data_IF_777306758788
#
_entry.id   IF_777306758788
#
_cell.length_a   1.000
_cell.length_b   1.000
_cell.length_c   1.000
_cell.angle_alpha   90.00
_cell.angle_beta   90.00
_cell.angle_gamma   90.00
#
_symmetry.space_group_name_H-M   'P 1'
#
loop_
_entity.id
_entity.type
_entity.pdbx_description
1 polymer ?
#
# COMPACT_ATOMS: atom_id res chain seq x y z
N UNK A 1 -6.42 -14.25 -0.76
CA UNK A 1 -5.21 -12.53 -0.41
C UNK A 1 -5.90 -11.36 -0.80
N UNK A 2 -5.40 -10.53 -0.52
CA UNK A 2 -6.20 -8.88 -0.84
C UNK A 2 -4.32 -8.07 -0.97
N UNK A 3 -4.74 -7.81 -2.49
CA UNK A 3 -3.12 -7.26 -2.55
C UNK A 3 -3.71 -6.00 -3.53
N UNK A 4 -3.18 -4.54 -2.88
CA UNK A 4 -3.54 -3.60 -3.97
C UNK A 4 -5.07 -2.48 -3.98
N UNK A 5 -5.52 -3.26 -2.83
CA UNK A 5 -6.98 -3.15 -2.79
C UNK A 5 -7.30 -2.60 -1.66
N UNK A 6 -7.58 -3.46 -0.53
CA UNK A 6 -7.28 -2.66 1.03
C UNK A 6 -8.02 -1.37 1.10
N UNK A 7 -6.60 -0.40 0.62
CA UNK A 7 -6.12 0.86 1.02
C UNK A 7 -7.13 1.85 -0.13
N UNK A 8 -7.73 1.33 -1.36
CA UNK A 8 -8.85 2.12 -2.10
C UNK A 8 -10.58 1.45 -1.49
N UNK A 9 -10.42 1.27 -0.24
CA UNK A 9 -11.80 0.63 0.10
C UNK A 9 -12.35 1.73 1.21
N UNK A 10 -13.43 1.88 1.06
CA UNK A 10 -14.46 3.26 1.99
C UNK A 10 -14.38 2.56 3.30
N UNK A 11 -13.63 1.29 3.66
CA UNK A 11 -13.59 1.02 5.11
C UNK A 11 -12.55 -0.12 5.36
N UNK A 12 -10.96 0.40 5.37
CA UNK A 12 -10.04 -0.85 5.46
C UNK A 12 -10.38 -2.09 6.32
N UNK A 13 -10.80 -1.22 7.76
CA UNK A 13 -11.55 -2.55 8.71
C UNK A 13 -12.52 -3.16 8.94
N UNK A 14 -13.86 -2.41 8.47
CA UNK A 14 -14.66 -3.51 7.78
C UNK A 14 -14.17 -4.74 6.53
N UNK A 15 -13.30 -3.95 5.32
CA UNK A 15 -13.04 -5.18 4.78
C UNK A 15 -11.62 -5.83 5.00
N UNK A 16 -11.35 -6.07 6.17
CA UNK A 16 -9.93 -6.71 7.06
C UNK A 16 -11.06 -7.77 7.35
N UNK A 17 -11.94 -7.31 7.87
CA UNK A 17 -13.05 -8.16 9.02
C UNK A 17 -13.71 -8.91 7.96
N UNK A 18 -14.06 -8.88 7.16
CA UNK A 18 -15.15 -9.55 5.93
C UNK A 18 -13.91 -10.46 4.73
N UNK A 19 -12.50 -10.17 4.64
CA UNK A 19 -11.56 -10.88 4.26
C UNK A 19 -11.20 -12.23 5.44
N UNK A 20 -10.69 -11.78 6.43
CA UNK A 20 -10.94 -12.57 7.84
C UNK A 20 -11.70 -13.76 8.24
N UNK A 21 -13.36 -13.10 8.01
CA UNK A 21 -14.62 -14.08 8.00
C UNK A 21 -14.56 -15.01 6.68
N UNK A 22 -14.14 -14.74 6.04
CA UNK A 22 -14.18 -15.24 5.01
C UNK A 22 -13.05 -16.67 4.32
N UNK A 23 -11.80 -16.54 5.46
CA UNK A 23 -10.85 -17.14 5.45
C UNK A 23 -11.54 -18.34 6.38
N UNK A 24 -11.04 -19.93 5.98
CA UNK A 24 -11.71 -20.55 6.72
C UNK A 24 -10.30 -21.16 8.22
N UNK A 25 -11.48 -21.60 9.26
CA UNK A 25 -9.90 -21.79 10.26
C UNK A 25 -8.71 -22.47 9.96
N UNK A 26 -7.39 -22.13 10.36
CA UNK A 26 -6.49 -23.03 9.37
C UNK A 26 -5.19 -22.22 8.11
N UNK A 27 -6.30 -20.93 7.53
CA UNK A 27 -6.46 -20.70 6.16
C UNK A 27 -5.43 -19.44 6.42
N UNK A 28 -4.22 -19.37 5.69
CA UNK A 28 -3.48 -18.02 5.29
C UNK A 28 -4.42 -17.18 4.64
N UNK A 29 -3.95 -15.43 5.52
CA UNK A 29 -4.15 -14.70 4.79
C UNK A 29 -3.64 -13.90 4.55
N UNK A 30 -3.58 -13.30 3.60
CA UNK A 30 -2.29 -12.57 3.04
C UNK A 30 -2.84 -11.28 2.55
N UNK A 31 -2.53 -9.95 3.27
CA UNK A 31 -2.90 -8.17 2.90
C UNK A 31 -1.33 -7.93 2.63
N UNK A 32 -1.63 -6.51 1.18
CA UNK A 32 -0.76 -6.08 1.20
C UNK A 32 -1.28 -4.51 0.85
N UNK A 33 -0.86 -3.64 2.10
CA UNK A 33 -1.29 -2.13 1.83
C UNK A 33 -0.76 -1.22 1.82
N UNK A 34 -0.83 0.45 1.44
CA UNK A 34 -0.28 1.31 1.64
C UNK A 34 0.15 1.98 3.04
N UNK A 35 1.52 1.95 3.47
CA UNK A 35 2.09 2.24 4.88
C UNK A 35 1.68 3.96 4.89
N UNK A 36 1.09 4.49 6.15
CA UNK A 36 1.02 5.67 6.60
C UNK A 36 2.88 6.58 6.49
N UNK A 37 3.71 5.23 6.91
CA UNK A 37 4.97 5.58 7.09
C UNK A 37 5.79 5.82 6.02
N UNK A 38 6.60 6.55 5.53
CA UNK A 38 7.38 6.85 4.46
C UNK A 38 6.79 7.08 2.98
N UNK A 39 5.24 7.67 3.35
CA UNK A 39 4.51 8.07 2.25
C UNK A 39 3.54 9.54 2.35
N UNK A 40 4.46 10.49 3.27
CA UNK A 40 4.29 11.61 3.83
C UNK A 40 4.07 12.82 2.80
N UNK A 41 5.29 12.71 1.68
CA UNK A 41 4.91 13.24 0.21
C UNK A 41 3.32 13.38 -0.74
N UNK A 42 3.34 11.96 -0.28
CA UNK A 42 1.70 11.84 -1.41
C UNK A 42 0.90 12.12 -0.54
N UNK A 43 0.68 11.84 1.07
CA UNK A 43 -0.52 11.98 1.85
C UNK A 43 -0.43 13.43 2.16
N UNK A 44 0.55 14.34 1.91
CA UNK A 44 0.67 15.70 2.51
C UNK A 44 0.40 16.78 1.29
N UNK A 45 0.47 16.28 0.01
CA UNK A 45 0.90 17.35 -1.00
C UNK A 45 0.44 16.52 -2.29
N UNK A 46 0.66 15.36 -2.44
CA UNK A 46 -0.38 14.65 -3.88
C UNK A 46 -1.66 14.60 -3.56
N UNK A 47 -1.83 13.79 -2.47
CA UNK A 47 -3.41 13.51 -2.21
C UNK A 47 -4.59 15.00 -2.26
N UNK A 48 -3.87 16.55 -1.29
CA UNK A 48 -4.42 17.38 -1.23
C UNK A 48 -5.03 17.71 -3.27
N UNK A 49 -3.49 17.86 -3.60
CA UNK A 49 -3.32 18.51 -5.13
C UNK A 49 -4.24 17.54 -5.75
N UNK A 50 -4.54 16.53 -5.71
CA UNK A 50 -5.39 15.70 -6.00
C UNK A 50 -7.17 16.12 -6.11
N UNK A 51 -7.32 15.97 -4.97
CA UNK A 51 -8.89 16.26 -4.35
C UNK A 51 -9.23 17.62 -4.51
N UNK A 52 -8.07 18.72 -5.20
CA UNK A 52 -8.40 19.82 -5.39
C UNK A 52 -8.59 20.24 -6.41
N UNK A 53 -7.74 19.94 -7.77
CA UNK A 53 -7.03 20.21 -9.35
C UNK A 53 -7.62 18.81 -9.79
N UNK A 54 -6.91 17.80 -9.05
CA UNK A 54 -6.85 17.18 -10.80
C UNK A 54 -8.05 16.09 -10.44
N UNK A 55 -9.36 15.75 -9.71
CA UNK A 55 -10.25 15.21 -9.63
C UNK A 55 -11.55 15.61 -11.07
N UNK A 56 -11.04 16.88 -11.34
CA UNK A 56 -11.70 17.64 -12.61
C UNK A 56 -10.98 17.30 -13.77
N UNK A 57 -9.89 16.91 -14.04
CA UNK A 57 -9.59 16.86 -15.30
C UNK A 57 -9.65 15.31 -15.98
N UNK A 58 -9.92 15.59 -17.38
CA UNK A 58 -10.15 14.79 -18.23
C UNK A 58 -9.55 13.85 -18.64
N UNK A 59 -9.57 11.85 -18.50
CA UNK A 59 -9.00 11.19 -18.55
C UNK A 59 -7.31 11.20 -19.19
N UNK A 60 -7.30 11.88 -20.66
CA UNK A 60 -6.45 12.24 -21.48
C UNK A 60 -5.51 13.04 -20.92
N UNK A 61 -6.16 14.40 -20.19
CA UNK A 61 -4.96 15.14 -19.55
C UNK A 61 -4.46 14.56 -18.27
N UNK A 62 -4.78 13.47 -17.87
CA UNK A 62 -4.00 12.63 -16.83
C UNK A 62 -2.95 11.84 -17.28
N UNK A 63 -3.59 11.16 -17.92
CA UNK A 63 -2.41 10.07 -19.25
C UNK A 63 -1.40 11.31 -19.59
N UNK A 64 -1.04 11.82 -20.05
CA UNK A 64 -0.23 12.71 -20.50
C UNK A 64 0.46 13.69 -19.21
N UNK A 65 -0.45 14.35 -18.33
CA UNK A 65 0.61 14.45 -17.16
C UNK A 65 0.98 13.55 -16.66
N UNK A 66 1.05 12.60 -16.72
CA UNK A 66 1.43 10.94 -16.12
C UNK A 66 2.57 11.07 -16.79
N UNK A 67 2.38 10.89 -18.03
CA UNK A 67 3.99 10.62 -19.18
C UNK A 67 4.48 11.89 -18.27
N UNK A 68 4.53 13.19 -18.50
CA UNK A 68 5.31 14.33 -18.11
C UNK A 68 6.38 13.83 -17.14
N UNK A 69 5.32 13.72 -15.80
CA UNK A 69 5.69 13.18 -14.66
C UNK A 69 6.92 12.39 -14.61
N UNK A 70 6.46 11.31 -15.27
CA UNK A 70 7.24 10.01 -15.17
C UNK A 70 8.67 10.28 -15.81
N UNK A 71 8.87 11.36 -17.31
CA UNK A 71 9.63 11.65 -17.82
C UNK A 71 10.74 12.26 -16.88
N UNK A 72 10.07 13.26 -15.80
CA UNK A 72 10.75 14.37 -15.15
C UNK A 72 11.45 12.97 -13.87
N UNK A 73 10.55 12.43 -13.30
CA UNK A 73 11.68 11.62 -12.13
C UNK A 73 12.15 10.32 -12.75
N UNK A 74 12.60 10.46 -13.74
CA UNK A 74 13.44 9.50 -14.53
C UNK A 74 14.92 10.26 -14.72
N UNK A 75 14.91 11.49 -14.76
CA UNK A 75 16.38 12.00 -14.07
C UNK A 75 17.28 11.92 -13.39
N UNK A 76 15.94 12.29 -11.81
CA UNK A 76 16.70 12.05 -10.11
C UNK A 76 17.00 10.56 -10.08
N UNK A 77 16.04 10.26 -10.88
CA UNK A 77 16.20 8.46 -9.98
C UNK A 77 17.06 7.67 -10.80
N UNK A 78 17.60 8.36 -12.21
CA UNK A 78 18.53 7.37 -12.71
C UNK A 78 19.93 8.25 -12.54
N UNK A 79 19.66 9.40 -11.47
CA UNK A 79 21.34 9.92 -11.35
C UNK A 79 21.58 10.28 -9.41
N UNK A 80 20.42 10.95 -8.91
CA UNK A 80 20.87 10.98 -7.73
C UNK A 80 20.17 10.01 -6.59
N UNK A 81 19.28 9.32 -6.83
CA UNK A 81 18.44 7.95 -6.76
C UNK A 81 19.76 6.69 -6.54
N UNK A 82 20.48 6.85 -6.78
CA UNK A 82 21.82 5.35 -7.47
C UNK A 82 22.85 5.69 -5.82
N UNK A 83 22.80 6.90 -5.74
CA UNK A 83 23.99 7.15 -4.83
C UNK A 83 23.75 6.42 -3.38
N UNK A 84 24.65 5.64 -2.79
CA UNK A 84 24.24 4.99 -1.63
C UNK A 84 23.83 6.12 -0.20
N UNK A 85 24.74 7.21 -0.22
CA UNK A 85 24.50 7.60 0.74
C UNK A 85 23.46 8.97 0.81
N UNK A 86 23.03 8.90 0.06
CA UNK A 86 21.56 9.65 0.01
C UNK A 86 20.62 8.53 0.00
N UNK A 87 20.26 7.51 0.41
CA UNK A 87 19.76 6.65 1.24
C UNK A 87 18.60 7.02 2.29
N UNK A 88 18.70 8.07 2.44
CA UNK A 88 17.88 8.71 3.86
C UNK A 88 16.99 9.93 2.84
N UNK A 89 16.90 9.39 1.56
CA UNK A 89 16.14 10.51 0.60
C UNK A 89 14.63 9.64 0.53
N UNK A 90 13.45 10.72 0.70
CA UNK A 90 12.13 9.70 0.63
C UNK A 90 12.18 8.64 -0.78
N UNK A 91 11.17 7.79 -0.41
CA UNK A 91 11.14 6.73 -1.54
C UNK A 91 12.52 6.13 -2.66
N UNK A 92 13.93 6.26 -1.56
CA UNK A 92 14.83 5.54 -2.06
C UNK A 92 14.64 4.37 -2.29
N UNK A 93 14.27 3.47 -1.36
CA UNK A 93 14.10 1.83 -1.95
C UNK A 93 13.29 2.09 -2.97
N UNK A 94 12.10 2.54 -2.97
CA UNK A 94 11.22 2.27 -3.77
C UNK A 94 11.61 2.87 -5.46
N UNK A 95 12.67 4.00 -5.17
CA UNK A 95 13.19 3.83 -7.05
C UNK A 95 13.93 2.65 -7.40
N UNK A 96 14.15 1.91 -6.48
CA UNK A 96 14.99 0.70 -6.56
C UNK A 96 14.23 -0.28 -7.56
N UNK A 97 13.07 -0.61 -7.22
CA UNK A 97 11.82 -0.98 -8.17
C UNK A 97 11.45 0.11 -9.34
N UNK A 98 11.35 0.94 -9.29
CA UNK A 98 11.21 1.81 -10.41
C UNK A 98 11.96 1.64 -11.54
N UNK A 99 13.19 1.58 -11.45
CA UNK A 99 14.65 1.26 -12.25
C UNK A 99 14.49 0.03 -12.61
N UNK A 100 13.16 -0.93 -12.08
CA UNK A 100 13.25 -2.46 -12.83
C UNK A 100 12.02 -2.46 -13.59
N UNK A 101 10.98 -1.95 -14.08
CA UNK A 101 9.58 -1.36 -14.82
C UNK A 101 10.22 -0.61 -15.63
N UNK A 102 9.35 -0.76 -16.65
CA UNK A 102 9.55 -0.17 -18.14
C UNK A 102 8.69 1.02 -18.15
N UNK A 103 9.36 2.30 -18.85
CA UNK A 103 8.67 3.69 -18.82
C UNK A 103 7.23 3.67 -18.84
N UNK A 104 6.36 2.72 -19.40
CA UNK A 104 4.92 2.55 -19.36
C UNK A 104 4.47 1.83 -18.11
N UNK A 105 4.94 1.26 -17.35
CA UNK A 105 4.32 0.67 -16.32
C UNK A 105 4.49 1.65 -15.19
N UNK A 106 6.13 2.38 -14.90
CA UNK A 106 5.76 3.91 -13.92
C UNK A 106 5.11 4.47 -14.38
N UNK A 107 4.98 4.85 -15.85
CA UNK A 107 3.61 5.94 -16.55
C UNK A 107 2.17 5.48 -15.47
N UNK A 108 1.62 4.18 -15.70
CA UNK A 108 0.74 3.46 -14.94
C UNK A 108 0.64 3.79 -14.01
N UNK A 109 2.37 3.41 -13.32
CA UNK A 109 1.76 3.38 -11.14
C UNK A 109 1.78 5.10 -11.17
N UNK A 110 2.38 6.01 -11.68
CA UNK A 110 2.10 7.32 -11.44
C UNK A 110 0.52 7.55 -11.58
N UNK A 111 0.05 7.10 -13.50
CA UNK A 111 -1.90 8.00 -13.38
C UNK A 111 -2.66 7.47 -12.30
N UNK A 112 -1.92 5.81 -11.55
CA UNK A 112 -3.29 5.04 -11.14
C UNK A 112 -3.25 5.80 -9.63
N UNK A 113 -1.81 7.02 -9.02
CA UNK A 113 -1.72 7.89 -7.99
C UNK A 113 -2.22 8.83 -8.11
N UNK A 114 -2.47 9.55 -9.33
CA UNK A 114 -3.61 10.57 -9.64
C UNK A 114 -4.92 10.58 -10.15
N UNK A 115 -5.47 9.33 -10.36
CA UNK A 115 -6.93 9.30 -10.94
C UNK A 115 -7.37 8.04 -10.07
N UNK A 116 -6.17 7.62 -8.78
CA UNK A 116 -7.03 6.62 -7.72
C UNK A 116 -8.23 7.92 -7.10
N UNK A 117 -9.68 7.25 -6.83
CA UNK A 117 -10.86 8.37 -5.93
C UNK A 117 -10.22 8.35 -4.76
N UNK A 118 -9.82 7.34 -4.53
CA UNK A 118 -9.64 7.63 -2.97
C UNK A 118 -8.09 6.54 -2.40
N UNK A 119 -7.38 6.98 -1.14
CA UNK A 119 -6.47 6.12 -0.77
C UNK A 119 -6.58 6.50 1.13
N UNK A 120 -6.24 5.14 1.23
CA UNK A 120 -6.96 5.34 3.17
C UNK A 120 -5.17 4.75 3.52
N UNK A 121 -3.97 5.16 3.94
CA UNK A 121 -2.66 5.13 4.38
C UNK A 121 -2.91 4.00 5.70
N UNK A 122 -2.07 2.91 6.07
CA UNK A 122 -2.45 1.85 7.17
C UNK A 122 -1.51 1.82 7.74
N UNK A 123 -1.13 2.27 9.46
CA UNK A 123 -0.44 2.62 9.91
C UNK A 123 0.19 1.50 10.40
N UNK A 124 1.66 1.51 11.21
CA UNK A 124 2.16 0.32 11.54
C UNK A 124 1.40 -0.52 12.68
N UNK A 125 0.99 0.02 13.70
CA UNK A 125 -0.22 -0.07 14.74
C UNK A 125 -1.49 -0.32 14.37
N UNK A 126 -1.84 -0.01 13.37
CA UNK A 126 -3.15 -0.89 12.52
C UNK A 126 -2.81 -2.52 12.25
N UNK A 127 -1.17 -2.31 11.32
CA UNK A 127 -1.18 -4.07 10.68
C UNK A 127 -1.31 -4.61 11.96
N UNK A 128 -1.03 -4.47 13.34
CA UNK A 128 -0.67 -5.46 14.44
C UNK A 128 -1.90 -5.35 15.15
N UNK A 129 -2.74 -4.36 15.10
CA UNK A 129 -4.78 -4.60 15.58
C UNK A 129 -5.03 -5.77 13.92
N UNK A 130 -5.10 -5.46 13.10
CA UNK A 130 -5.72 -6.32 11.97
C UNK A 130 -4.98 -7.83 12.36
N UNK A 131 -3.48 -7.87 12.33
CA UNK A 131 -3.03 -9.15 12.28
C UNK A 131 -2.59 -9.15 14.21
N UNK A 132 -3.30 -9.57 14.99
CA UNK A 132 -3.12 -9.77 16.45
C UNK A 132 -2.98 -11.37 16.60
N UNK A 133 -2.38 -11.87 17.85
CA UNK A 133 -2.55 -13.18 18.64
C UNK A 133 -4.22 -13.72 18.60
N UNK A 134 -4.65 -12.89 18.61
CA UNK A 134 -6.28 -13.04 19.04
C UNK A 134 -7.25 -13.74 17.68
N UNK A 135 -6.60 -13.37 16.60
CA UNK A 135 -7.13 -13.67 15.13
C UNK A 135 -6.51 -14.84 15.06
N UNK A 136 -4.74 -14.82 14.82
CA UNK A 136 -4.37 -15.78 14.15
C UNK A 136 -3.11 -16.49 14.76
N UNK A 137 -2.74 -17.48 14.52
CA UNK A 137 -1.54 -18.01 15.16
C UNK A 137 -0.19 -17.47 15.67
N UNK A 138 0.01 -17.52 16.55
CA UNK A 138 0.98 -16.07 16.73
C UNK A 138 2.12 -16.43 16.37
N UNK A 139 2.71 -17.59 16.15
CA UNK A 139 4.05 -17.98 15.36
C UNK A 139 3.77 -17.75 13.73
N UNK A 140 2.78 -17.42 13.05
CA UNK A 140 2.52 -17.49 11.65
C UNK A 140 2.39 -15.84 11.19
N UNK A 141 2.09 -15.10 12.39
CA UNK A 141 1.99 -13.82 11.70
C UNK A 141 3.18 -13.09 10.97
N UNK A 142 3.07 -12.44 10.39
CA UNK A 142 4.44 -11.88 9.37
C UNK A 142 4.26 -10.16 8.95
N UNK A 143 4.84 -9.03 9.62
CA UNK A 143 4.42 -7.87 9.18
C UNK A 143 5.81 -7.58 8.51
N UNK A 144 5.58 -6.98 7.11
CA UNK A 144 6.98 -6.48 6.49
C UNK A 144 6.75 -5.49 5.65
N UNK A 145 7.59 -4.39 6.11
CA UNK A 145 7.69 -3.53 5.72
C UNK A 145 8.47 -3.31 3.90
N UNK A 146 7.86 -3.04 2.81
CA UNK A 146 8.14 -3.11 1.84
C UNK A 146 8.80 -2.00 1.13
N UNK A 147 9.63 -1.78 0.43
CA UNK A 147 10.40 -0.40 -0.26
C UNK A 147 10.18 0.54 0.73
N UNK A 148 10.09 0.65 2.13
CA UNK A 148 9.88 2.47 2.79
C UNK A 148 7.92 2.61 2.33
N UNK A 149 7.28 1.81 1.70
CA UNK A 149 5.81 3.00 1.17
C UNK A 149 4.87 1.88 1.37
N UNK A 150 5.03 0.38 1.80
CA UNK A 150 3.76 -0.37 2.11
C UNK A 150 3.77 -1.42 3.28
N UNK A 151 3.26 -2.10 3.40
CA UNK A 151 3.36 -3.32 4.54
C UNK A 151 2.87 -4.74 3.47
N UNK A 152 2.97 -5.81 3.98
CA UNK A 152 2.60 -7.19 3.50
C UNK A 152 2.46 -7.87 4.66
N UNK A 153 1.62 -8.56 4.91
CA UNK A 153 0.60 -8.63 6.17
C UNK A 153 0.43 -10.26 5.86
N UNK A 154 0.75 -11.20 6.57
CA UNK A 154 0.49 -12.80 6.76
C UNK A 154 0.06 -13.31 8.12
N UNK A 155 -0.81 -14.25 7.99
CA UNK A 155 -0.90 -14.71 9.30
C UNK A 155 -1.87 -16.28 9.08
N UNK A 156 -1.68 -17.40 9.79
CA UNK A 156 -2.57 -18.18 9.24
C UNK A 156 -3.90 -18.18 10.68
N UNK A 157 -5.27 -18.00 10.19
CA UNK A 157 -6.43 -17.93 10.92
C UNK A 157 -6.48 -19.24 12.07
N UNK A 158 -6.58 -18.28 13.67
CA UNK A 158 -6.76 -19.44 14.75
C UNK A 158 -8.26 -20.09 14.24
N UNK A 159 -8.01 -21.69 14.99
CA UNK A 159 -8.97 -21.73 15.19
C UNK A 159 -10.16 -21.27 16.25
N UNK A 160 -11.36 -21.08 15.94
CA UNK A 160 -12.11 -21.07 17.20
C UNK A 160 -12.46 -21.88 17.94
N UNK A 161 -11.76 -21.36 19.44
CA UNK A 161 -11.79 -22.27 20.52
C UNK A 161 -13.20 -22.44 20.84
N UNK A 162 -13.92 -23.10 20.88
CA UNK A 162 -15.10 -23.86 21.00
C UNK A 162 -15.08 -23.95 22.96
N UNK A 163 -15.18 -22.79 23.34
CA UNK A 163 -15.16 -22.47 24.93
C UNK A 163 -16.75 -21.40 25.21
N UNK A 164 -17.73 -21.40 24.61
CA UNK A 164 -18.97 -20.53 25.16
C UNK A 164 -20.07 -20.80 24.85
N UNK A 165 -20.29 -22.69 24.53
CA UNK A 165 -21.74 -23.18 24.48
C UNK A 165 -22.20 -23.70 25.89
N UNK A 166 -20.99 -23.66 27.27
CA UNK A 166 -22.01 -24.41 27.92
C UNK A 166 -22.36 -23.50 29.18
N UNK A 167 -23.03 -22.61 29.03
CA UNK A 167 -23.53 -22.28 30.42
C UNK A 167 -25.00 -21.73 30.32
#
# INVERSE_FOLDING_TARGET
FCIGVIHHTDDPDRTFANIYRHCKPGGLVIVWTYSAEGNELVRWILEPVRKTLLRWLPRGALVWMSKVITALLYIPVYTIYKLPWLSFLPYYEYFGNFRRLSFERNMLNIFDKLNAPQTKFTTLEKCYEWFSPTRFVPESISIRRYAGVSYSLSGIKAAVTSQSEKN
#
